data_IF_023815128230
#
_entry.id   IF_023815128230
#
_cell.length_a   1.000
_cell.length_b   1.000
_cell.length_c   1.000
_cell.angle_alpha   90.00
_cell.angle_beta   90.00
_cell.angle_gamma   90.00
#
_symmetry.space_group_name_H-M   'P 1'
#
loop_
_entity.id
_entity.type
_entity.pdbx_description
1 polymer ?
#
# COMPACT_ATOMS: atom_id res chain seq x y z
N UNK A 1 -101.88 4.60 -27.26
CA UNK A 1 -101.63 4.07 -25.62
C UNK A 1 -100.13 5.34 -24.89
N UNK A 2 -100.84 6.06 -23.92
CA UNK A 2 -99.59 6.16 -23.06
C UNK A 2 -98.58 7.58 -23.84
N UNK A 3 -98.57 8.60 -23.04
CA UNK A 3 -98.74 9.17 -22.18
C UNK A 3 -97.63 9.56 -21.56
N UNK A 4 -97.41 11.23 -20.94
CA UNK A 4 -95.94 11.33 -20.48
C UNK A 4 -95.05 12.08 -20.69
N UNK A 5 -95.18 13.71 -20.60
CA UNK A 5 -94.71 14.91 -20.35
C UNK A 5 -93.41 15.38 -19.51
N UNK A 6 -92.62 16.05 -19.57
CA UNK A 6 -91.97 17.14 -18.85
C UNK A 6 -90.65 17.06 -18.74
N UNK A 7 -90.53 18.51 -19.01
CA UNK A 7 -89.57 18.95 -17.78
C UNK A 7 -88.32 19.76 -18.48
N UNK A 8 -88.08 21.14 -18.55
CA UNK A 8 -87.02 21.90 -18.82
C UNK A 8 -85.99 21.75 -17.78
N UNK A 9 -84.75 22.27 -18.23
CA UNK A 9 -84.27 23.21 -17.16
C UNK A 9 -82.29 23.48 -18.11
N UNK A 10 -82.07 24.96 -18.93
CA UNK A 10 -80.73 25.16 -18.77
C UNK A 10 -80.28 25.41 -17.27
N UNK A 11 -78.76 26.12 -17.50
CA UNK A 11 -77.42 25.98 -18.34
C UNK A 11 -76.80 25.08 -17.69
N UNK A 12 -75.06 25.23 -17.93
CA UNK A 12 -74.28 26.11 -18.24
C UNK A 12 -73.05 25.46 -18.20
N UNK A 13 -72.11 26.74 -19.02
CA UNK A 13 -70.72 26.67 -18.65
C UNK A 13 -69.67 25.45 -18.79
N UNK A 14 -68.85 25.37 -19.99
CA UNK A 14 -67.24 26.19 -19.52
C UNK A 14 -66.09 25.55 -20.39
N UNK A 15 -65.78 26.40 -20.98
CA UNK A 15 -64.32 26.65 -21.76
C UNK A 15 -64.09 24.90 -21.12
N UNK A 16 -63.42 24.19 -21.93
CA UNK A 16 -62.40 23.28 -21.95
C UNK A 16 -61.39 23.68 -23.10
N UNK A 17 -60.31 24.26 -22.65
CA UNK A 17 -59.08 24.32 -22.66
C UNK A 17 -58.54 23.23 -23.69
N UNK A 18 -58.55 24.09 -24.80
CA UNK A 18 -56.93 23.58 -25.95
C UNK A 18 -55.62 23.25 -24.83
N UNK A 19 -55.15 22.54 -24.58
CA UNK A 19 -53.69 22.11 -24.93
C UNK A 19 -53.36 21.16 -23.46
N UNK A 20 -53.18 19.96 -24.27
CA UNK A 20 -53.21 18.48 -23.74
C UNK A 20 -52.97 17.18 -24.79
N UNK A 21 -52.29 17.97 -25.94
CA UNK A 21 -51.88 17.09 -26.79
C UNK A 21 -49.91 17.26 -26.56
N UNK A 22 -49.60 15.97 -26.93
CA UNK A 22 -47.96 15.86 -26.86
C UNK A 22 -47.47 15.78 -25.46
N UNK A 23 -47.90 14.73 -24.52
CA UNK A 23 -46.65 14.02 -23.99
C UNK A 23 -45.58 13.08 -24.35
N UNK A 24 -44.59 13.58 -25.07
CA UNK A 24 -43.61 12.74 -25.87
C UNK A 24 -43.10 11.42 -24.53
N UNK A 25 -43.38 10.87 -24.83
CA UNK A 25 -42.53 9.50 -24.26
C UNK A 25 -40.66 9.43 -24.66
N UNK A 26 -40.44 9.77 -23.53
CA UNK A 26 -38.81 9.82 -22.96
C UNK A 26 -38.87 8.68 -22.00
N UNK A 27 -39.01 7.52 -21.95
CA UNK A 27 -38.20 6.79 -21.60
C UNK A 27 -36.96 6.45 -21.62
N UNK A 28 -35.94 7.53 -20.44
CA UNK A 28 -34.83 7.37 -20.43
C UNK A 28 -34.48 6.42 -19.46
N UNK A 29 -33.79 5.81 -20.55
CA UNK A 29 -33.00 4.33 -19.90
C UNK A 29 -32.07 4.90 -18.57
N UNK A 30 -32.08 4.59 -17.77
CA UNK A 30 -31.36 4.89 -16.63
C UNK A 30 -30.18 3.45 -17.10
N UNK A 31 -28.87 3.96 -16.87
CA UNK A 31 -27.35 3.14 -16.68
C UNK A 31 -27.65 2.85 -15.87
N UNK A 32 -27.64 0.71 -16.04
CA UNK A 32 -27.43 -0.25 -14.41
C UNK A 32 -25.59 0.19 -14.78
N UNK A 33 -26.32 0.43 -13.13
CA UNK A 33 -24.50 0.43 -12.48
C UNK A 33 -23.85 -0.76 -12.67
N UNK A 34 -23.36 -1.26 -13.41
CA UNK A 34 -22.31 -1.84 -13.33
C UNK A 34 -21.61 -2.40 -12.04
N UNK A 35 -21.20 -3.40 -11.55
CA UNK A 35 -21.30 -3.86 -10.36
C UNK A 35 -19.86 -3.66 -9.96
N UNK A 36 -19.20 -2.65 -9.57
CA UNK A 36 -17.86 -2.20 -8.99
C UNK A 36 -17.72 -3.49 -8.69
N UNK A 37 -16.68 -4.26 -9.08
CA UNK A 37 -15.69 -5.52 -8.40
C UNK A 37 -14.99 -5.51 -7.59
N UNK A 38 -15.67 -5.61 -6.38
CA UNK A 38 -15.31 -5.83 -4.85
C UNK A 38 -13.83 -6.47 -5.38
N UNK A 39 -12.86 -5.16 -4.89
CA UNK A 39 -11.50 -5.35 -4.56
C UNK A 39 -11.47 -6.28 -3.21
N UNK A 40 -10.82 -7.70 -3.51
CA UNK A 40 -11.21 -8.73 -2.60
C UNK A 40 -10.11 -7.83 -1.28
N UNK A 41 -10.83 -7.52 -0.33
CA UNK A 41 -9.86 -7.10 1.37
C UNK A 41 -9.04 -8.58 1.65
N UNK A 42 -7.85 -7.98 1.64
CA UNK A 42 -6.86 -8.86 2.33
C UNK A 42 -6.91 -9.22 3.65
N UNK A 43 -6.78 -10.76 3.83
CA UNK A 43 -7.04 -11.11 5.20
C UNK A 43 -6.80 -10.12 6.03
N UNK A 44 -7.41 -9.84 7.46
CA UNK A 44 -6.57 -9.26 8.29
C UNK A 44 -5.60 -10.05 8.88
N UNK A 45 -5.33 -11.25 9.53
CA UNK A 45 -4.41 -12.01 9.75
C UNK A 45 -3.19 -11.44 8.87
N UNK A 46 -3.16 -11.69 7.54
CA UNK A 46 -2.15 -11.38 6.44
C UNK A 46 -1.07 -10.15 6.79
N UNK A 47 -2.19 -9.41 7.07
CA UNK A 47 -1.57 -7.66 7.13
C UNK A 47 -1.00 -7.36 8.69
N UNK A 48 -1.20 -8.36 9.78
CA UNK A 48 -0.77 -8.54 10.90
C UNK A 48 0.33 -9.66 11.57
N UNK A 49 0.58 -10.34 10.58
CA UNK A 49 1.65 -11.64 9.84
C UNK A 49 2.77 -10.59 9.44
N UNK A 50 2.13 -9.79 8.25
CA UNK A 50 3.52 -8.72 7.53
C UNK A 50 4.39 -7.66 8.51
N UNK A 51 3.29 -7.25 9.84
CA UNK A 51 3.57 -6.48 10.76
C UNK A 51 4.97 -7.13 11.82
N UNK A 52 4.38 -8.16 12.19
CA UNK A 52 5.21 -9.15 12.92
C UNK A 52 6.36 -8.94 12.09
N UNK A 53 6.76 -9.48 11.34
CA UNK A 53 7.96 -9.51 10.17
C UNK A 53 8.46 -8.17 10.29
N UNK A 54 8.51 -7.35 9.53
CA UNK A 54 8.71 -5.80 9.93
C UNK A 54 9.30 -5.55 10.97
N UNK A 55 8.37 -5.86 12.02
CA UNK A 55 8.76 -5.45 13.63
C UNK A 55 10.32 -6.10 13.76
N UNK A 56 10.47 -7.72 13.91
CA UNK A 56 11.12 -8.68 13.79
C UNK A 56 12.60 -8.41 13.01
N UNK A 57 12.23 -7.54 11.43
CA UNK A 57 13.63 -7.04 10.54
C UNK A 57 13.91 -5.92 10.88
N UNK A 58 13.07 -5.53 11.61
CA UNK A 58 13.62 -3.80 12.06
C UNK A 58 14.52 -4.13 13.45
N UNK A 59 13.89 -4.98 13.90
CA UNK A 59 14.82 -5.02 15.15
C UNK A 59 16.10 -5.79 15.16
N UNK A 60 16.12 -6.81 13.90
CA UNK A 60 17.37 -7.60 13.64
C UNK A 60 18.45 -6.72 12.95
N UNK A 61 17.80 -5.67 12.36
CA UNK A 61 18.92 -4.88 11.45
C UNK A 61 19.38 -3.74 12.93
N UNK A 62 18.42 -3.13 13.34
CA UNK A 62 18.96 -2.10 14.47
C UNK A 62 19.60 -2.62 15.58
N UNK A 63 19.51 -3.42 16.20
CA UNK A 63 20.46 -4.34 17.70
C UNK A 63 21.09 -5.29 17.20
N UNK A 64 20.69 -6.08 16.02
CA UNK A 64 21.56 -7.41 16.35
C UNK A 64 23.14 -6.88 15.18
N UNK A 65 22.23 -6.27 14.16
CA UNK A 65 23.14 -5.85 13.27
C UNK A 65 23.92 -4.44 13.36
N UNK A 66 23.27 -3.23 13.40
CA UNK A 66 23.96 -2.19 13.36
C UNK A 66 24.49 -1.35 14.74
N UNK A 67 23.68 -2.50 15.70
CA UNK A 67 24.12 -1.46 16.85
C UNK A 67 25.75 -1.91 17.40
N UNK A 68 26.13 -3.30 17.08
CA UNK A 68 27.59 -3.93 17.52
C UNK A 68 28.41 -3.25 16.22
N UNK A 69 27.98 -2.22 15.41
CA UNK A 69 28.73 -1.58 14.30
C UNK A 69 29.02 0.30 14.76
N UNK A 70 28.15 0.32 15.21
CA UNK A 70 27.92 1.77 15.81
C UNK A 70 28.72 2.43 17.46
N UNK A 71 28.73 1.31 18.00
CA UNK A 71 29.52 0.91 19.20
C UNK A 71 30.79 0.56 18.92
N UNK A 72 31.16 0.21 18.18
CA UNK A 72 32.49 -0.47 17.21
C UNK A 72 32.96 -1.39 18.72
N UNK A 73 32.31 -2.69 18.75
CA UNK A 73 32.17 -3.75 19.57
C UNK A 73 32.96 -4.50 18.94
N UNK A 74 33.96 -5.34 18.86
CA UNK A 74 35.11 -6.08 18.42
C UNK A 74 34.34 -7.44 17.66
N UNK A 75 33.49 -7.86 17.86
CA UNK A 75 32.95 -8.23 17.84
C UNK A 75 32.28 -7.95 15.41
N UNK A 76 32.23 -6.75 15.27
CA UNK A 76 32.01 -5.71 14.13
C UNK A 76 33.44 -5.50 14.19
N UNK A 77 34.56 -4.63 14.42
CA UNK A 77 35.27 -3.59 14.19
C UNK A 77 36.81 -4.78 13.62
N UNK A 78 36.70 -5.89 14.71
CA UNK A 78 37.62 -6.59 13.56
C UNK A 78 37.12 -7.58 12.70
N UNK A 79 36.17 -7.58 12.36
CA UNK A 79 35.67 -8.20 10.86
C UNK A 79 35.93 -6.46 9.77
N UNK A 80 35.83 -5.85 9.93
CA UNK A 80 35.93 -4.61 9.15
C UNK A 80 37.56 -3.83 9.30
N UNK A 81 37.85 -4.31 10.34
CA UNK A 81 39.28 -4.11 10.08
C UNK A 81 40.35 -5.22 9.10
N UNK A 82 39.65 -6.37 9.37
CA UNK A 82 40.44 -7.68 8.33
C UNK A 82 39.98 -7.18 6.72
N UNK A 83 38.69 -6.95 6.70
CA UNK A 83 38.16 -6.30 5.08
C UNK A 83 39.00 -5.03 4.83
N UNK A 84 39.74 -4.44 5.70
CA UNK A 84 40.57 -3.01 5.30
C UNK A 84 39.64 -2.24 5.15
N UNK A 85 38.47 -2.05 5.48
CA UNK A 85 37.66 -0.91 5.60
C UNK A 85 37.52 0.17 6.32
N UNK A 86 37.94 -0.55 7.59
CA UNK A 86 38.24 -0.15 8.95
C UNK A 86 36.43 0.56 9.56
N UNK A 87 37.13 1.45 10.24
CA UNK A 87 35.90 2.15 11.01
C UNK A 87 35.00 2.87 10.29
N UNK A 88 35.47 3.63 9.40
CA UNK A 88 34.63 4.34 8.17
C UNK A 88 33.45 3.44 7.49
N UNK A 89 34.06 2.26 7.09
CA UNK A 89 33.17 1.51 6.49
C UNK A 89 32.59 0.71 7.48
N UNK A 90 33.03 0.52 8.91
CA UNK A 90 31.84 -0.33 9.60
C UNK A 90 30.70 0.73 10.38
N UNK A 91 30.75 2.02 10.56
CA UNK A 91 30.33 2.77 10.40
C UNK A 91 28.87 3.64 9.63
N UNK A 92 29.55 3.51 8.03
CA UNK A 92 28.87 3.74 7.28
C UNK A 92 27.65 2.76 6.96
N UNK A 93 28.24 1.72 7.18
CA UNK A 93 27.29 0.39 7.08
C UNK A 93 26.14 0.31 8.18
N UNK A 94 26.94 0.59 9.40
CA UNK A 94 26.09 0.48 10.58
C UNK A 94 24.78 1.52 10.70
N UNK A 95 25.18 2.67 10.51
CA UNK A 95 24.31 3.95 9.93
C UNK A 95 23.18 3.80 8.60
N UNK A 96 23.80 2.91 7.75
CA UNK A 96 22.58 2.47 6.72
C UNK A 96 21.63 1.10 6.78
N UNK A 97 22.20 0.27 8.06
CA UNK A 97 21.20 -0.74 8.52
C UNK A 97 20.51 0.20 9.38
N UNK A 98 20.78 0.98 10.72
CA UNK A 98 19.52 1.55 10.75
C UNK A 98 18.79 2.67 10.79
N UNK A 99 19.39 3.08 9.58
CA UNK A 99 18.18 4.36 9.08
C UNK A 99 17.28 3.15 8.08
N UNK A 100 17.88 2.45 7.76
CA UNK A 100 16.83 1.05 7.06
C UNK A 100 16.09 0.47 8.08
N UNK A 101 16.31 0.26 9.39
CA UNK A 101 15.73 -0.70 10.31
C UNK A 101 14.17 0.46 10.75
N UNK A 102 15.05 1.33 11.28
CA UNK A 102 13.70 2.48 11.50
C UNK A 102 12.56 3.10 10.31
N UNK A 103 13.32 3.33 8.87
CA UNK A 103 12.60 3.70 8.17
C UNK A 103 11.74 2.55 7.58
N UNK A 104 11.64 1.13 7.92
CA UNK A 104 10.47 0.22 7.98
C UNK A 104 9.39 0.15 8.49
N UNK A 105 9.85 1.00 9.79
CA UNK A 105 8.64 0.95 10.56
C UNK A 105 7.66 2.17 10.25
N UNK A 106 8.03 3.31 9.68
CA UNK A 106 7.23 4.17 8.84
C UNK A 106 6.40 3.63 7.65
N UNK A 107 4.89 3.76 7.81
CA UNK A 107 4.25 3.49 6.72
C UNK A 107 4.31 3.69 5.47
N UNK A 108 4.87 4.82 5.28
CA UNK A 108 5.23 5.47 3.71
C UNK A 108 6.66 4.97 3.06
N UNK A 109 7.67 4.89 3.93
CA UNK A 109 8.77 4.27 3.41
C UNK A 109 9.06 2.81 3.54
N UNK A 110 8.44 1.93 4.07
CA UNK A 110 8.25 0.31 3.86
C UNK A 110 9.01 0.16 3.43
N UNK A 111 8.52 0.50 1.86
CA UNK A 111 9.15 -0.24 0.68
C UNK A 111 10.40 -0.11 0.05
N UNK A 112 10.66 1.22 -0.03
CA UNK A 112 11.93 1.94 -0.25
C UNK A 112 13.16 1.02 0.84
N UNK A 113 12.85 1.78 2.31
CA UNK A 113 13.49 0.82 3.22
C UNK A 113 13.81 -0.55 3.02
N UNK A 114 12.66 -1.66 2.30
CA UNK A 114 13.08 -2.73 2.59
C UNK A 114 13.78 -3.01 1.10
N UNK A 115 13.67 -2.37 -0.08
CA UNK A 115 14.83 -2.29 -0.85
C UNK A 115 15.82 -2.20 -0.83
N UNK A 116 16.20 -1.09 0.02
CA UNK A 116 17.31 -0.58 0.29
C UNK A 116 18.20 -1.69 0.81
N UNK A 117 17.71 -2.08 2.13
CA UNK A 117 17.72 -2.64 3.12
C UNK A 117 17.91 -4.45 2.29
N UNK A 118 17.74 -4.77 1.30
CA UNK A 118 17.83 -5.62 0.28
C UNK A 118 19.13 -5.77 -0.56
N UNK A 119 19.37 -4.36 -0.97
CA UNK A 119 20.13 -4.06 -1.87
C UNK A 119 21.58 -4.21 -0.74
N UNK A 120 21.87 -4.09 0.70
CA UNK A 120 22.53 -4.64 1.78
C UNK A 120 23.11 -5.50 2.04
N UNK A 121 21.95 -6.16 2.01
CA UNK A 121 21.87 -8.05 1.98
C UNK A 121 22.90 -8.48 0.86
N UNK A 122 22.31 -8.06 -0.31
CA UNK A 122 23.62 -8.11 -1.54
C UNK A 122 24.76 -8.36 -1.48
N UNK A 123 25.34 -6.60 -1.36
CA UNK A 123 26.82 -6.00 -0.38
C UNK A 123 27.19 -7.22 0.51
N UNK A 124 26.35 -7.50 1.71
CA UNK A 124 26.66 -8.55 2.51
C UNK A 124 27.09 -9.78 2.07
N UNK A 125 26.07 -10.41 1.15
CA UNK A 125 26.31 -11.69 0.24
C UNK A 125 28.00 -12.08 -0.34
N UNK A 126 27.76 -10.81 -1.07
CA UNK A 126 28.83 -10.48 -2.21
C UNK A 126 30.43 -10.69 -0.98
N UNK A 127 30.25 -9.85 -0.23
CA UNK A 127 31.31 -9.51 1.07
C UNK A 127 31.73 -10.91 1.79
N UNK A 128 30.81 -11.85 2.35
CA UNK A 128 30.83 -12.90 2.43
C UNK A 128 31.59 -13.81 1.93
N UNK A 129 31.11 -14.18 0.82
CA UNK A 129 31.73 -14.97 -0.47
C UNK A 129 33.39 -14.93 -0.85
N UNK A 130 33.69 -13.31 -1.02
CA UNK A 130 35.23 -13.14 -1.64
C UNK A 130 36.16 -12.27 -0.08
N UNK A 131 35.51 -12.08 1.16
CA UNK A 131 36.45 -12.46 1.91
C UNK A 131 36.86 -13.31 2.99
N UNK A 132 35.66 -14.60 3.53
CA UNK A 132 35.04 -15.36 4.31
C UNK A 132 34.51 -16.52 3.82
N UNK A 133 34.68 -16.70 2.78
CA UNK A 133 34.83 -17.82 2.03
C UNK A 133 33.65 -18.64 1.98
N UNK A 134 32.63 -17.63 2.15
CA UNK A 134 31.37 -17.69 2.50
C UNK A 134 30.34 -18.45 3.09
N UNK A 135 31.26 -18.37 4.61
CA UNK A 135 30.77 -18.75 5.92
C UNK A 135 29.74 -17.80 6.00
N UNK A 136 28.78 -18.22 6.85
CA UNK A 136 27.70 -17.49 7.18
C UNK A 136 26.82 -16.49 5.85
N UNK A 137 26.97 -17.24 4.47
CA UNK A 137 26.35 -16.57 3.78
C UNK A 137 24.82 -17.09 3.03
N UNK A 138 24.79 -17.91 3.72
CA UNK A 138 22.69 -18.10 4.04
C UNK A 138 22.39 -16.64 4.63
N UNK A 139 23.19 -16.32 5.90
CA UNK A 139 21.97 -15.34 6.41
C UNK A 139 21.81 -14.13 5.61
N UNK A 140 22.69 -13.44 4.76
CA UNK A 140 22.04 -12.16 4.17
C UNK A 140 20.98 -13.10 2.82
N UNK A 141 21.05 -13.97 2.76
CA UNK A 141 19.67 -14.37 1.89
C UNK A 141 18.77 -14.66 2.20
N UNK A 142 18.80 -15.50 3.93
CA UNK A 142 16.91 -15.69 4.31
C UNK A 142 16.84 -14.05 4.77
N UNK A 143 17.48 -13.43 5.12
CA UNK A 143 16.78 -12.28 5.55
C UNK A 143 16.48 -10.93 4.28
N UNK A 144 16.75 -11.19 3.06
CA UNK A 144 16.35 -10.94 1.98
C UNK A 144 15.31 -11.32 1.41
N UNK A 145 14.99 -12.73 0.99
CA UNK A 145 13.45 -13.16 1.09
C UNK A 145 12.47 -12.20 1.95
N UNK A 146 12.18 -12.54 3.23
CA UNK A 146 11.31 -10.93 3.61
C UNK A 146 10.94 -9.88 3.73
N UNK A 147 11.95 -9.45 3.02
CA UNK A 147 12.80 -7.79 2.62
C UNK A 147 12.15 -7.94 1.73
N UNK A 148 11.98 -8.62 0.80
CA UNK A 148 11.47 -8.85 -0.82
C UNK A 148 10.14 -8.86 -0.35
N UNK A 149 9.70 -9.33 0.08
CA UNK A 149 8.31 -9.89 0.29
C UNK A 149 7.24 -8.47 0.80
N UNK A 150 7.93 -8.20 1.74
CA UNK A 150 7.28 -6.67 2.71
C UNK A 150 7.66 -5.67 1.22
N UNK A 151 8.71 -5.52 0.85
CA UNK A 151 9.17 -4.54 -0.55
C UNK A 151 7.74 -4.54 -1.33
N UNK A 152 7.61 -6.07 -1.81
CA UNK A 152 6.50 -6.45 -3.23
C UNK A 152 5.11 -5.98 -2.18
N UNK A 153 4.75 -6.39 -1.16
CA UNK A 153 3.42 -6.37 -0.66
C UNK A 153 3.28 -4.44 -0.54
N UNK A 154 4.28 -3.54 0.21
CA UNK A 154 4.06 -2.23 0.19
C UNK A 154 4.27 -1.61 -0.54
N UNK A 155 4.68 -2.10 -2.12
CA UNK A 155 4.67 -1.32 -2.82
C UNK A 155 3.10 -1.13 -3.92
N UNK A 156 2.21 -2.03 -3.63
CA UNK A 156 1.10 -1.48 -4.09
C UNK A 156 -0.15 -0.89 -3.06
N UNK A 157 -0.25 -0.73 -1.62
CA UNK A 157 -0.40 -0.23 -1.09
C UNK A 157 -0.12 1.09 -0.94
N UNK A 158 1.30 1.33 -0.89
CA UNK A 158 1.76 2.87 -1.48
C UNK A 158 0.94 3.58 -2.31
N UNK A 159 1.02 2.81 -3.86
CA UNK A 159 0.31 3.65 -5.39
C UNK A 159 -1.24 4.00 -4.88
N UNK A 160 -1.67 2.63 -4.48
CA UNK A 160 -3.12 2.98 -3.46
C UNK A 160 -3.32 4.38 -2.92
N UNK A 161 -2.57 4.99 -1.74
CA UNK A 161 -2.58 5.90 -0.68
C UNK A 161 -2.05 7.15 -1.82
N UNK A 162 -1.39 6.81 -2.69
CA UNK A 162 -0.74 7.87 -3.01
C UNK A 162 -2.03 8.16 -4.54
N UNK A 163 -2.61 7.46 -5.01
CA UNK A 163 -3.70 7.64 -5.71
C UNK A 163 -4.76 8.41 -5.50
N UNK A 164 -5.14 7.79 -4.14
CA UNK A 164 -6.28 8.49 -3.05
C UNK A 164 -6.00 9.79 -2.72
N UNK A 165 -4.53 10.63 -2.42
CA UNK A 165 -4.27 11.45 -2.01
C UNK A 165 -4.65 12.63 -3.22
N UNK A 166 -3.84 11.92 -4.75
CA UNK A 166 -4.02 13.02 -5.90
C UNK A 166 -5.32 13.36 -6.06
N UNK A 167 -6.25 12.07 -5.90
CA UNK A 167 -7.71 12.20 -6.05
C UNK A 167 -8.79 12.88 -5.07
N UNK A 168 -8.16 13.70 -4.24
CA UNK A 168 -8.82 14.33 -3.06
C UNK A 168 -7.91 15.98 -3.28
N UNK A 169 -6.69 16.06 -3.51
CA UNK A 169 -6.41 17.38 -3.69
C UNK A 169 -6.79 18.17 -4.89
N UNK A 170 -7.18 17.29 -5.75
CA UNK A 170 -7.93 16.89 -7.77
C UNK A 170 -9.46 17.86 -7.03
N UNK A 171 -9.96 17.45 -6.41
CA UNK A 171 -11.81 17.88 -6.15
C UNK A 171 -12.09 18.61 -5.02
N UNK A 172 -11.21 19.85 -4.38
CA UNK A 172 -10.76 20.30 -3.41
C UNK A 172 -10.24 21.38 -4.26
#
# INVERSE_FOLDING_TARGET
MSSGAAGGLYPDSSTDRSAQEIAMSETTARPASAPTAAVPARPRGLRVALRVVQVLLALFFAVASALPKLIAHSSAADTFAEMGWGDAGMYAIGVLELTGAVALLVPVLQSVAATALSALMVGAFVVQLTYFDGANAATPLILMVPLLVVARARRGHNEELRRLLRARILRG
#
